data_IF_376181182643
#
_entry.id   IF_376181182643
#
_cell.length_a   1.000
_cell.length_b   1.000
_cell.length_c   1.000
_cell.angle_alpha   90.00
_cell.angle_beta   90.00
_cell.angle_gamma   90.00
#
_symmetry.space_group_name_H-M   'P 1'
#
loop_
_entity.id
_entity.type
_entity.pdbx_description
1 polymer ?
#
# COMPACT_ATOMS: atom_id res chain seq x y z
N UNK A 1 4.71 -27.72 48.89
CA UNK A 1 3.89 -27.01 47.89
C UNK A 1 3.90 -26.84 46.22
N UNK A 2 5.14 -27.01 45.93
CA UNK A 2 5.72 -26.79 44.44
C UNK A 2 4.91 -27.89 43.65
N UNK A 3 4.71 -29.50 43.98
CA UNK A 3 4.28 -30.27 43.30
C UNK A 3 2.82 -30.08 42.91
N UNK A 4 1.93 -30.22 43.71
CA UNK A 4 0.59 -29.86 43.51
C UNK A 4 0.49 -28.55 42.65
N UNK A 5 1.25 -27.18 42.61
CA UNK A 5 0.94 -26.32 41.65
C UNK A 5 0.90 -26.47 40.50
N UNK A 6 2.23 -27.26 39.81
CA UNK A 6 2.50 -27.67 38.48
C UNK A 6 1.55 -28.40 37.97
N UNK A 7 1.35 -29.63 39.05
CA UNK A 7 -0.13 -30.54 38.89
C UNK A 7 -1.58 -30.30 38.39
N UNK A 8 -1.64 -28.76 39.05
CA UNK A 8 -2.81 -28.31 39.12
C UNK A 8 -2.36 -27.21 37.44
N UNK A 9 -1.76 -26.77 37.32
CA UNK A 9 -1.18 -26.10 35.47
C UNK A 9 -1.01 -26.91 34.74
N UNK A 10 -0.80 -28.13 34.58
CA UNK A 10 -0.71 -29.02 33.65
C UNK A 10 -1.93 -29.33 33.41
N UNK A 11 -3.21 -29.28 34.02
CA UNK A 11 -4.26 -30.11 33.93
C UNK A 11 -4.84 -28.85 33.54
N UNK A 12 -4.76 -27.45 33.64
CA UNK A 12 -5.47 -26.30 33.42
C UNK A 12 -4.98 -26.42 31.38
N UNK A 13 -3.92 -26.46 31.10
CA UNK A 13 -3.33 -26.07 29.81
C UNK A 13 -3.65 -27.70 29.17
N UNK A 14 -3.74 -28.77 29.79
CA UNK A 14 -4.65 -30.07 29.13
C UNK A 14 -5.98 -29.89 28.61
N UNK A 15 -7.15 -29.11 29.63
CA UNK A 15 -8.29 -28.67 29.25
C UNK A 15 -8.22 -27.40 28.41
N UNK A 16 -7.40 -26.39 28.10
CA UNK A 16 -7.49 -25.59 27.37
C UNK A 16 -7.21 -25.77 25.37
N UNK A 17 -6.12 -26.93 25.83
CA UNK A 17 -5.40 -28.05 24.30
C UNK A 17 -7.03 -28.62 23.81
N UNK A 18 -7.86 -29.39 24.85
CA UNK A 18 -8.92 -29.94 24.36
C UNK A 18 -9.63 -29.41 23.94
N UNK A 19 -10.02 -27.59 24.35
CA UNK A 19 -11.34 -27.05 24.43
C UNK A 19 -10.93 -26.40 22.56
N UNK A 20 -9.70 -26.09 22.68
CA UNK A 20 -9.06 -26.07 21.36
C UNK A 20 -9.18 -26.54 20.03
N UNK A 21 -8.91 -27.71 19.96
CA UNK A 21 -8.90 -28.89 19.29
C UNK A 21 -10.48 -28.93 19.30
N UNK A 22 -11.45 -29.21 19.69
CA UNK A 22 -13.09 -29.37 19.83
C UNK A 22 -13.79 -27.64 18.71
N UNK A 23 -12.97 -26.40 18.98
CA UNK A 23 -12.79 -25.58 18.48
C UNK A 23 -12.25 -25.72 17.02
N UNK A 24 -10.95 -26.46 17.01
CA UNK A 24 -10.30 -26.44 15.23
C UNK A 24 -11.52 -27.34 14.27
N UNK A 25 -11.39 -28.44 14.72
CA UNK A 25 -12.83 -29.69 14.14
C UNK A 25 -14.22 -28.67 13.73
N UNK A 26 -14.34 -27.96 14.44
CA UNK A 26 -15.77 -27.23 14.31
C UNK A 26 -15.35 -25.97 13.12
N UNK A 27 -14.14 -26.01 13.37
CA UNK A 27 -13.99 -24.93 11.91
C UNK A 27 -13.30 -25.43 10.83
N UNK A 28 -13.10 -26.70 10.95
CA UNK A 28 -12.72 -27.67 9.63
C UNK A 28 -14.33 -27.91 9.14
N UNK A 29 -14.74 -28.43 9.98
CA UNK A 29 -16.26 -29.21 9.51
C UNK A 29 -17.34 -27.31 8.85
N UNK A 30 -16.43 -26.34 9.08
CA UNK A 30 -17.35 -25.10 8.91
C UNK A 30 -16.85 -24.74 7.50
N UNK A 31 -15.37 -25.28 7.68
CA UNK A 31 -14.82 -24.82 6.05
C UNK A 31 -14.71 -25.90 5.26
N UNK A 32 -15.65 -26.91 5.47
CA UNK A 32 -15.49 -28.12 4.00
C UNK A 32 -16.99 -27.70 3.73
N UNK A 33 -18.09 -27.19 4.87
CA UNK A 33 -19.32 -26.85 4.64
C UNK A 33 -19.50 -25.89 3.74
N UNK A 34 -18.37 -24.45 3.56
CA UNK A 34 -18.43 -23.42 3.11
C UNK A 34 -17.47 -23.83 1.12
N UNK A 35 -17.07 -24.19 1.62
CA UNK A 35 -15.93 -25.16 0.03
C UNK A 35 -16.65 -26.01 -0.66
N UNK A 36 -17.77 -26.68 0.50
CA UNK A 36 -18.92 -27.70 -0.58
C UNK A 36 -20.03 -26.70 -1.54
N UNK A 37 -20.31 -25.59 -0.64
CA UNK A 37 -20.89 -24.66 -1.16
C UNK A 37 -20.84 -23.81 -2.02
N UNK A 38 -19.43 -23.26 -1.96
CA UNK A 38 -18.51 -22.41 -2.88
C UNK A 38 -18.79 -23.55 -4.03
N UNK A 39 -17.82 -24.43 -4.39
CA UNK A 39 -17.80 -25.73 -4.91
C UNK A 39 -19.40 -25.64 -5.98
N UNK A 40 -20.64 -25.26 -5.41
CA UNK A 40 -21.59 -26.11 -6.09
C UNK A 40 -21.82 -24.68 -6.75
N UNK A 41 -21.71 -23.61 -6.29
CA UNK A 41 -21.82 -22.12 -6.80
C UNK A 41 -20.95 -21.34 -7.84
N UNK A 42 -20.01 -21.71 -7.59
CA UNK A 42 -18.79 -22.15 -8.94
C UNK A 42 -19.31 -23.12 -10.13
N UNK A 43 -19.84 -24.24 -9.64
CA UNK A 43 -20.39 -25.42 -11.22
C UNK A 43 -21.83 -24.99 -11.40
N UNK A 44 -22.18 -24.09 -10.78
CA UNK A 44 -23.62 -23.59 -11.01
C UNK A 44 -23.12 -22.27 -12.04
N UNK A 45 -22.67 -21.40 -11.96
CA UNK A 45 -22.18 -20.08 -12.27
C UNK A 45 -21.27 -20.60 -13.86
N UNK A 46 -20.42 -21.73 -13.28
CA UNK A 46 -19.62 -22.35 -15.03
C UNK A 46 -20.86 -23.17 -16.05
N UNK A 47 -21.82 -23.51 -15.69
CA UNK A 47 -22.93 -24.22 -16.09
C UNK A 47 -23.68 -23.21 -16.78
N UNK A 48 -24.12 -21.90 -16.19
CA UNK A 48 -24.27 -20.94 -16.61
C UNK A 48 -23.38 -20.20 -17.74
N UNK A 49 -22.28 -19.74 -17.89
CA UNK A 49 -21.81 -19.62 -18.57
C UNK A 49 -21.63 -18.18 -18.45
N UNK A 50 -21.14 -17.63 -16.98
CA UNK A 50 -20.77 -16.53 -16.22
C UNK A 50 -19.58 -16.90 -16.02
N UNK A 51 -18.49 -15.70 -17.02
CA UNK A 51 -17.45 -15.66 -16.66
C UNK A 51 -17.41 -15.42 -15.43
N UNK A 52 -16.53 -16.11 -14.20
CA UNK A 52 -16.34 -15.51 -12.91
C UNK A 52 -14.52 -14.55 -13.25
N UNK A 53 -14.67 -13.14 -13.32
CA UNK A 53 -13.20 -12.62 -13.37
C UNK A 53 -12.73 -13.22 -11.73
N UNK A 54 -11.67 -13.33 -11.84
CA UNK A 54 -10.54 -13.61 -10.42
C UNK A 54 -10.17 -12.17 -10.01
N UNK A 55 -10.55 -11.98 -8.67
CA UNK A 55 -10.12 -10.42 -8.19
C UNK A 55 -8.80 -10.39 -7.76
N UNK A 56 -8.57 -9.41 -8.76
CA UNK A 56 -6.80 -8.64 -8.24
C UNK A 56 -7.26 -8.69 -7.17
N UNK A 57 -5.23 -7.99 -6.79
CA UNK A 57 -4.47 -7.81 -5.82
C UNK A 57 -4.83 -6.06 -5.13
N UNK A 58 -4.73 -5.58 -3.66
CA UNK A 58 -4.55 -6.56 -2.80
C UNK A 58 -5.66 -6.47 -2.16
N UNK A 59 -5.75 -7.60 -0.70
CA UNK A 59 -6.90 -7.60 -0.27
C UNK A 59 -7.60 -6.40 1.00
N UNK A 60 -6.93 -5.29 0.83
CA UNK A 60 -7.30 -4.50 2.04
C UNK A 60 -7.61 -3.37 1.50
N UNK A 61 -7.66 -3.05 0.17
CA UNK A 61 -8.12 -1.43 -0.19
C UNK A 61 -8.92 -1.83 -1.74
N UNK A 62 -9.87 -2.11 -2.26
CA UNK A 62 -10.36 -2.26 -3.47
C UNK A 62 -11.49 -0.89 -3.65
N UNK A 63 -11.02 0.04 -4.04
CA UNK A 63 -10.94 1.50 -4.73
C UNK A 63 -10.96 1.26 -6.22
N UNK A 64 -9.95 0.55 -6.82
CA UNK A 64 -9.53 0.56 -8.45
C UNK A 64 -9.60 -0.86 -8.55
N UNK A 65 -10.44 -1.78 -9.67
CA UNK A 65 -10.17 -2.80 -10.34
C UNK A 65 -9.25 -2.43 -11.38
N UNK A 66 -8.04 -3.38 -11.72
CA UNK A 66 -7.57 -3.05 -12.72
C UNK A 66 -6.99 -4.31 -12.48
N UNK A 67 -7.54 -5.42 -13.64
CA UNK A 67 -7.10 -6.53 -14.00
C UNK A 67 -5.88 -6.74 -15.01
N UNK A 68 -4.77 -6.25 -14.78
CA UNK A 68 -3.61 -6.73 -15.61
C UNK A 68 -3.17 -7.59 -16.65
N UNK A 69 -4.45 -9.12 -15.79
CA UNK A 69 -3.39 -10.20 -16.93
C UNK A 69 -5.39 -10.31 -17.47
N UNK A 70 -6.00 -9.66 -17.63
CA UNK A 70 -7.42 -9.57 -18.31
C UNK A 70 -7.36 -8.55 -19.45
N UNK A 71 -7.13 -7.41 -19.08
CA UNK A 71 -7.31 -5.96 -19.51
C UNK A 71 -5.78 -5.79 -21.00
N UNK A 72 -4.80 -6.30 -20.41
CA UNK A 72 -3.51 -6.27 -21.59
C UNK A 72 -3.34 -7.96 -21.66
N UNK A 73 -3.30 -8.12 -23.46
CA UNK A 73 -3.68 -8.97 -24.29
C UNK A 73 -2.23 -9.83 -23.58
N UNK A 74 -1.68 -11.00 -23.12
CA UNK A 74 -0.15 -11.89 -22.72
C UNK A 74 0.80 -11.31 -23.11
N UNK A 75 0.57 -10.73 -25.04
CA UNK A 75 1.77 -10.88 -26.07
C UNK A 75 2.27 -9.39 -25.70
N UNK A 76 1.41 -8.08 -25.37
CA UNK A 76 1.58 -6.63 -25.05
C UNK A 76 1.97 -6.61 -23.57
N UNK A 77 2.35 -7.58 -22.80
CA UNK A 77 2.45 -7.17 -21.20
C UNK A 77 4.14 -7.30 -20.88
N UNK A 78 4.60 -8.13 -22.29
CA UNK A 78 6.06 -7.93 -21.97
C UNK A 78 6.54 -6.52 -22.56
N UNK A 79 5.66 -5.84 -23.42
CA UNK A 79 6.07 -4.33 -23.90
C UNK A 79 5.91 -3.66 -23.18
N UNK A 80 4.50 -4.16 -21.87
CA UNK A 80 4.66 -2.48 -21.11
C UNK A 80 5.85 -3.11 -20.26
N UNK A 81 5.51 -4.15 -19.62
CA UNK A 81 6.95 -3.94 -18.50
C UNK A 81 8.06 -3.35 -18.74
N UNK A 82 8.66 -3.81 -19.95
CA UNK A 82 10.03 -3.61 -20.63
C UNK A 82 9.71 -1.54 -21.05
N UNK A 83 9.14 -1.13 -21.36
CA UNK A 83 8.62 0.21 -21.39
C UNK A 83 8.69 1.00 -19.93
N UNK A 84 7.47 -0.04 -18.81
CA UNK A 84 8.27 0.75 -17.64
C UNK A 84 9.32 0.21 -17.08
N UNK A 85 9.81 -0.61 -17.23
CA UNK A 85 11.38 -0.73 -16.45
C UNK A 85 12.42 0.50 -17.96
N UNK A 86 12.50 0.02 -18.69
CA UNK A 86 13.28 0.77 -19.34
C UNK A 86 12.85 2.56 -20.08
N UNK A 87 12.11 2.75 -19.92
CA UNK A 87 11.78 4.43 -20.23
C UNK A 87 11.16 4.49 -19.14
N UNK A 88 10.30 4.29 -18.58
CA UNK A 88 9.51 5.32 -17.10
C UNK A 88 10.06 5.11 -16.18
N UNK A 89 10.63 4.11 -15.57
CA UNK A 89 11.60 3.98 -13.95
C UNK A 89 12.75 4.81 -14.19
N UNK A 90 13.69 4.52 -14.96
CA UNK A 90 14.83 5.16 -15.06
C UNK A 90 14.82 6.94 -14.98
N UNK A 91 13.75 7.24 -16.04
CA UNK A 91 13.56 8.79 -16.29
C UNK A 91 13.03 9.92 -14.50
N UNK A 92 11.66 8.86 -13.88
CA UNK A 92 11.68 9.33 -13.00
C UNK A 92 13.02 9.32 -11.61
N UNK A 93 13.37 8.20 -11.56
CA UNK A 93 14.63 7.44 -10.45
C UNK A 93 15.52 8.80 -10.89
N UNK A 94 16.29 9.51 -12.02
CA UNK A 94 16.80 10.16 -12.54
C UNK A 94 16.48 11.68 -11.82
N UNK A 95 15.10 12.26 -12.25
CA UNK A 95 14.32 12.92 -11.99
C UNK A 95 14.55 13.49 -10.69
N UNK A 96 14.01 12.46 -9.81
CA UNK A 96 13.97 12.49 -8.56
C UNK A 96 15.62 12.99 -8.07
N UNK A 97 16.18 12.43 -8.36
CA UNK A 97 18.05 12.70 -8.25
C UNK A 97 18.15 13.83 -8.17
N UNK A 98 18.15 14.72 -9.24
CA UNK A 98 17.96 15.93 -9.76
C UNK A 98 17.35 17.03 -9.20
N UNK A 99 16.00 16.22 -8.73
CA UNK A 99 15.13 17.19 -7.73
C UNK A 99 16.12 17.50 -6.05
N UNK A 100 16.38 16.30 -5.79
CA UNK A 100 17.14 16.48 -4.60
C UNK A 100 18.57 17.02 -4.58
N UNK A 101 19.16 16.79 -5.70
CA UNK A 101 20.59 17.60 -5.60
C UNK A 101 20.00 19.41 -5.93
N UNK A 102 19.55 19.44 -6.32
CA UNK A 102 19.15 20.87 -6.77
C UNK A 102 18.06 21.72 -5.72
N UNK A 103 17.21 20.90 -5.11
CA UNK A 103 16.26 20.96 -4.12
C UNK A 103 17.04 21.83 -3.10
N UNK A 104 17.86 20.82 -2.56
CA UNK A 104 18.15 21.19 -1.10
C UNK A 104 19.47 22.44 -1.23
N UNK A 105 19.82 23.17 -2.04
CA UNK A 105 20.51 24.35 -2.62
C UNK A 105 19.97 25.16 -2.97
N UNK A 106 18.76 24.77 -3.82
CA UNK A 106 17.85 25.95 -4.33
C UNK A 106 16.76 26.37 -3.13
N UNK A 107 16.69 25.61 -1.91
CA UNK A 107 15.53 25.67 -0.94
C UNK A 107 16.59 26.63 0.41
N UNK A 108 18.15 26.08 0.38
CA UNK A 108 18.84 26.99 0.72
C UNK A 108 18.69 28.64 0.67
N UNK A 109 18.78 28.54 -1.15
CA UNK A 109 18.82 30.23 -1.29
C UNK A 109 17.81 30.98 -1.60
N UNK A 110 16.96 30.07 -2.16
CA UNK A 110 15.48 30.75 -2.62
C UNK A 110 14.39 31.35 -1.20
N UNK A 111 14.29 30.22 0.21
CA UNK A 111 13.40 30.45 1.33
C UNK A 111 14.52 30.66 2.61
N UNK A 112 15.02 29.98 3.12
CA UNK A 112 15.94 29.50 4.21
C UNK A 112 16.96 30.73 4.46
N UNK A 113 17.58 31.09 3.32
CA UNK A 113 18.98 32.57 3.80
C UNK A 113 17.44 34.07 3.34
N UNK A 114 16.73 34.27 2.87
CA UNK A 114 15.99 34.94 2.72
C UNK A 114 14.52 35.15 4.30
N UNK A 115 14.41 33.76 4.83
CA UNK A 115 13.88 33.85 5.82
C UNK A 115 14.87 34.11 7.06
N UNK A 116 15.63 33.84 7.17
CA UNK A 116 16.88 34.39 8.28
C UNK A 116 17.10 35.72 7.98
N UNK A 117 17.48 36.07 7.25
CA UNK A 117 17.96 37.95 7.22
C UNK A 117 16.07 38.84 7.34
N UNK A 118 15.43 37.89 6.95
CA UNK A 118 13.87 38.46 7.27
C UNK A 118 13.51 38.54 9.14
N UNK A 119 13.37 37.28 9.70
CA UNK A 119 14.03 37.36 11.30
C UNK A 119 15.06 37.96 11.92
N UNK A 120 15.94 38.42 11.51
CA UNK A 120 16.73 39.33 11.88
C UNK A 120 16.71 40.76 11.68
N UNK A 121 15.83 41.23 10.67
CA UNK A 121 15.57 42.31 10.72
C UNK A 121 13.70 42.93 10.61
N UNK A 122 13.28 42.40 11.83
CA UNK A 122 11.76 42.56 11.67
C UNK A 122 11.03 42.88 11.01
N UNK A 123 10.82 42.53 9.52
CA UNK A 123 10.38 43.32 8.69
C UNK A 123 9.72 42.53 7.94
N UNK A 124 8.31 42.80 7.97
CA UNK A 124 7.19 41.41 7.86
C UNK A 124 7.00 40.80 5.98
N UNK A 125 7.42 42.63 5.56
CA UNK A 125 7.07 42.83 4.11
C UNK A 125 8.52 41.25 3.16
N UNK A 126 9.59 41.52 3.89
CA UNK A 126 10.46 40.17 3.32
C UNK A 126 10.11 38.96 3.72
N UNK A 127 8.72 38.71 4.31
CA UNK A 127 8.76 37.16 4.91
C UNK A 127 7.69 37.24 3.81
N UNK A 128 6.96 37.97 2.86
CA UNK A 128 6.14 37.59 1.84
C UNK A 128 6.78 36.72 0.53
N UNK A 129 7.95 37.30 0.26
CA UNK A 129 8.73 36.81 -0.38
C UNK A 129 9.06 35.07 0.01
N UNK A 130 8.98 34.60 1.34
CA UNK A 130 9.29 33.25 1.71
C UNK A 130 8.02 32.77 1.47
N UNK A 131 7.02 33.21 1.39
CA UNK A 131 6.01 32.62 1.36
C UNK A 131 5.24 32.21 0.24
N UNK A 132 5.87 33.23 -0.90
CA UNK A 132 5.39 33.16 -2.23
C UNK A 132 5.86 32.08 -2.82
N UNK A 133 7.33 31.58 -2.51
CA UNK A 133 8.36 30.74 -3.35
C UNK A 133 7.67 29.23 -2.68
N UNK A 134 7.48 29.53 -0.93
CA UNK A 134 7.28 28.09 -0.51
C UNK A 134 6.25 27.83 -1.13
N UNK A 135 4.50 28.60 -1.24
CA UNK A 135 3.32 27.96 -1.81
C UNK A 135 3.79 27.60 -3.11
N UNK A 136 4.20 28.10 -4.07
CA UNK A 136 4.96 27.33 -5.20
C UNK A 136 5.60 26.01 -5.31
N UNK A 137 6.54 25.88 -4.18
CA UNK A 137 6.95 24.57 -3.79
C UNK A 137 6.37 23.27 -3.59
N UNK A 138 5.12 24.06 -2.33
CA UNK A 138 3.82 22.90 -1.96
C UNK A 138 3.32 22.56 -3.40
N UNK A 139 2.89 23.53 -4.11
CA UNK A 139 1.76 23.11 -5.08
C UNK A 139 2.33 22.37 -5.94
N UNK A 140 3.93 22.33 -6.58
CA UNK A 140 4.57 21.44 -6.74
C UNK A 140 4.48 20.16 -6.35
N UNK A 141 4.36 19.53 -5.26
CA UNK A 141 5.00 18.68 -4.53
C UNK A 141 3.61 18.18 -4.64
N UNK A 142 2.46 18.70 -4.32
CA UNK A 142 1.24 18.10 -4.42
C UNK A 142 0.63 17.99 -5.86
N UNK A 143 1.26 18.63 -6.86
CA UNK A 143 0.92 18.34 -8.03
C UNK A 143 1.73 17.03 -8.77
N UNK A 144 3.44 17.22 -8.19
CA UNK A 144 3.75 15.59 -8.31
C UNK A 144 3.17 14.62 -7.82
N UNK A 145 2.84 14.61 -6.41
CA UNK A 145 2.38 13.42 -6.20
C UNK A 145 0.91 12.62 -6.77
N UNK A 146 0.56 13.60 -7.53
CA UNK A 146 -1.05 13.53 -8.19
C UNK A 146 -1.31 13.06 -9.74
N UNK A 147 0.35 13.39 -10.59
CA UNK A 147 0.97 12.77 -11.77
C UNK A 147 0.90 11.38 -11.38
N UNK A 148 1.57 10.29 -12.21
CA UNK A 148 1.68 9.08 -12.04
C UNK A 148 2.73 8.87 -12.72
#
# INVERSE_FOLDING_TARGET
MNQLNSSYLLADHMKDIKTMEKELLAKEVELSRREKELRRREEAAARAGVVIEEKNWPSFFPIIHHDINNEIPVHLQRTQYVAFASLLGPKIWFLAVIYFILGCPGAYYLWYRPLYRAMRNDSALKFGWFFLFYLVHIAFCVYATISP
#
